data_IF_925890966199
#
_entry.id   IF_925890966199
#
_cell.length_a   1.000
_cell.length_b   1.000
_cell.length_c   1.000
_cell.angle_alpha   90.00
_cell.angle_beta   90.00
_cell.angle_gamma   90.00
#
_symmetry.space_group_name_H-M   'P 1'
#
loop_
_entity.id
_entity.type
_entity.pdbx_description
1 polymer ?
#
# COMPACT_ATOMS: atom_id res chain seq x y z
N UNK A 1 -4.12 -0.16 -14.79
CA UNK A 1 -5.51 -0.58 -14.38
C UNK A 1 -4.37 -1.69 -13.38
N UNK A 2 -5.08 -1.74 -12.63
CA UNK A 2 -4.78 -3.28 -11.32
C UNK A 2 -5.77 -4.31 -11.62
N UNK A 3 -4.54 -5.28 -12.35
CA UNK A 3 -5.09 -6.14 -12.47
C UNK A 3 -5.76 -7.55 -11.76
N UNK A 4 -7.03 -7.50 -11.77
CA UNK A 4 -7.51 -8.39 -10.99
C UNK A 4 -7.72 -9.43 -10.63
N UNK A 5 -7.07 -10.23 -11.20
CA UNK A 5 -6.68 -11.89 -11.40
C UNK A 5 -5.43 -11.74 -10.73
N UNK A 6 -4.61 -10.94 -10.74
CA UNK A 6 -3.59 -10.87 -10.19
C UNK A 6 -3.48 -10.10 -8.44
N UNK A 7 -4.40 -9.48 -8.14
CA UNK A 7 -4.54 -8.86 -6.88
C UNK A 7 -4.68 -10.26 -6.24
N UNK A 8 -6.06 -10.87 -7.02
CA UNK A 8 -6.97 -12.07 -5.50
C UNK A 8 -5.64 -13.07 -5.46
N UNK A 9 -4.84 -13.22 -6.40
CA UNK A 9 -3.88 -14.43 -5.88
C UNK A 9 -2.62 -13.58 -5.31
N UNK A 10 -2.40 -12.90 -5.14
CA UNK A 10 -0.80 -12.26 -4.89
C UNK A 10 -1.35 -11.10 -3.45
N UNK A 11 -3.00 -10.61 -3.36
CA UNK A 11 -3.12 -10.19 -1.91
C UNK A 11 -2.64 -11.07 -0.63
N UNK A 12 -1.72 -10.59 0.17
CA UNK A 12 -1.74 -11.18 1.31
C UNK A 12 -1.85 -10.54 2.18
N UNK A 13 -2.23 -10.62 3.84
CA UNK A 13 -2.76 -9.82 4.76
C UNK A 13 -1.23 -9.79 5.64
N UNK A 14 -0.45 -8.66 5.51
CA UNK A 14 0.82 -8.51 6.73
C UNK A 14 0.70 -7.40 7.80
N UNK A 15 1.01 -7.98 8.76
CA UNK A 15 1.70 -7.06 10.09
C UNK A 15 2.70 -7.22 10.93
N UNK A 16 2.98 -6.08 11.47
CA UNK A 16 4.04 -6.19 12.18
C UNK A 16 4.51 -7.28 13.02
N UNK A 17 5.97 -7.64 12.56
CA UNK A 17 6.52 -9.10 12.94
C UNK A 17 6.34 -9.15 15.19
N UNK A 18 6.75 -7.90 15.54
CA UNK A 18 6.07 -8.28 17.27
C UNK A 18 4.52 -8.08 17.94
N UNK A 19 3.90 -8.04 16.63
CA UNK A 19 2.46 -7.85 16.95
C UNK A 19 1.94 -8.82 15.83
N UNK A 20 2.36 -9.97 15.86
CA UNK A 20 1.64 -10.79 14.37
C UNK A 20 0.86 -11.83 15.73
N UNK A 21 1.31 -12.16 16.94
CA UNK A 21 0.44 -13.09 17.29
C UNK A 21 -0.43 -12.44 18.39
N UNK A 22 -0.55 -11.28 18.73
CA UNK A 22 -1.57 -10.74 18.66
C UNK A 22 -2.76 -10.15 18.08
N UNK A 23 -2.46 -9.81 17.12
CA UNK A 23 -3.32 -9.34 15.69
C UNK A 23 -3.90 -10.78 15.21
N UNK A 24 -3.07 -11.82 15.27
CA UNK A 24 -3.71 -13.21 14.79
C UNK A 24 -4.57 -13.86 15.96
N UNK A 25 -4.53 -13.72 17.11
CA UNK A 25 -5.28 -13.94 18.12
C UNK A 25 -6.66 -13.06 18.11
N UNK A 26 -6.37 -11.58 18.12
CA UNK A 26 -7.52 -10.76 17.49
C UNK A 26 -8.62 -11.12 16.00
N UNK A 27 -8.11 -11.54 15.25
CA UNK A 27 -8.10 -11.35 13.99
C UNK A 27 -9.51 -13.27 14.39
N UNK A 28 -9.15 -13.92 15.33
CA UNK A 28 -9.89 -14.75 15.55
C UNK A 28 -11.07 -14.95 16.24
N UNK A 29 -10.66 -13.61 17.14
CA UNK A 29 -11.73 -13.46 18.44
C UNK A 29 -12.89 -12.50 17.46
N UNK A 30 -12.82 -11.79 16.56
CA UNK A 30 -13.78 -11.07 15.92
C UNK A 30 -14.67 -11.83 15.02
N UNK A 31 -16.19 -10.87 14.99
CA UNK A 31 -17.32 -11.68 14.91
C UNK A 31 -17.58 -11.68 12.99
N UNK A 32 -17.74 -12.31 12.08
CA UNK A 32 -17.76 -12.60 10.70
C UNK A 32 -18.83 -11.03 10.15
N UNK A 33 -19.81 -11.61 11.13
CA UNK A 33 -21.29 -10.08 11.14
C UNK A 33 -20.88 -8.69 11.37
N UNK A 34 -19.94 -8.82 12.22
CA UNK A 34 -19.10 -7.23 12.40
C UNK A 34 -18.19 -7.37 11.77
N UNK A 35 -17.35 -7.82 11.16
CA UNK A 35 -16.50 -7.29 9.42
C UNK A 35 -17.45 -7.33 8.47
N UNK A 36 -18.33 -7.94 8.47
CA UNK A 36 -19.11 -7.24 7.29
C UNK A 36 -20.36 -6.01 7.28
N UNK A 37 -20.41 -6.36 8.33
CA UNK A 37 -21.28 -4.20 8.20
C UNK A 37 -20.24 -3.24 8.55
N UNK A 38 -19.35 -3.26 9.02
CA UNK A 38 -18.25 -2.62 8.95
C UNK A 38 -17.69 -2.49 7.23
N UNK A 39 -17.50 -3.70 6.64
CA UNK A 39 -16.95 -3.45 5.41
C UNK A 39 -18.11 -2.99 4.49
N UNK A 40 -19.42 -2.78 4.87
CA UNK A 40 -20.62 -2.31 3.70
C UNK A 40 -20.74 -0.81 3.90
N UNK A 41 -20.26 -0.62 5.44
CA UNK A 41 -20.36 1.23 5.41
C UNK A 41 -19.10 1.43 5.14
N UNK A 42 -18.24 1.27 5.41
CA UNK A 42 -17.19 1.47 4.48
C UNK A 42 -16.59 1.78 2.97
N UNK A 43 -17.64 0.76 2.06
CA UNK A 43 -18.26 0.37 0.73
C UNK A 43 -19.06 1.94 0.49
N UNK A 44 -20.09 2.18 1.26
CA UNK A 44 -20.83 3.42 0.74
C UNK A 44 -20.19 4.49 1.28
N UNK A 45 -18.72 4.74 1.70
CA UNK A 45 -18.44 6.02 2.34
C UNK A 45 -18.98 6.73 3.71
N UNK A 46 -19.69 6.04 4.48
CA UNK A 46 -20.55 6.47 5.91
C UNK A 46 -19.07 6.31 6.77
N UNK A 47 -19.33 7.93 7.09
CA UNK A 47 -18.45 8.30 8.72
C UNK A 47 -18.10 6.46 9.78
N UNK A 48 -16.88 6.64 9.71
CA UNK A 48 -16.37 5.70 10.39
C UNK A 48 -16.80 5.61 12.16
N UNK A 49 -18.51 5.93 12.33
CA UNK A 49 -18.56 5.38 13.61
C UNK A 49 -18.72 3.81 14.09
N UNK A 50 -18.10 4.11 15.41
CA UNK A 50 -17.83 2.38 15.86
C UNK A 50 -18.86 2.23 16.85
N UNK A 51 -20.29 2.02 16.41
CA UNK A 51 -21.39 2.18 17.60
C UNK A 51 -21.23 0.94 18.46
N UNK A 52 -20.23 -0.51 18.40
CA UNK A 52 -20.11 -0.90 18.98
C UNK A 52 -18.87 -1.66 19.50
N UNK A 53 -18.59 -2.54 20.26
CA UNK A 53 -17.05 -2.67 21.07
C UNK A 53 -16.85 -3.71 20.05
N UNK A 54 -17.28 -4.68 19.08
CA UNK A 54 -16.97 -5.68 18.08
C UNK A 54 -16.67 -4.95 16.79
N UNK A 55 -17.74 -3.63 16.70
CA UNK A 55 -16.75 -3.12 15.42
C UNK A 55 -15.68 -1.69 15.47
N UNK A 56 -15.68 -1.66 16.86
CA UNK A 56 -14.24 -1.37 17.60
C UNK A 56 -13.04 -1.64 17.12
N UNK A 57 -13.28 -3.00 17.19
CA UNK A 57 -11.94 -4.19 17.22
C UNK A 57 -11.52 -4.27 15.85
N UNK A 58 -13.08 -4.78 15.10
CA UNK A 58 -12.42 -4.82 13.63
C UNK A 58 -11.74 -3.50 12.86
N UNK A 59 -12.00 -1.96 13.55
CA UNK A 59 -11.43 -0.88 12.76
C UNK A 59 -9.71 -1.09 13.57
N UNK A 60 -9.77 -1.06 14.33
CA UNK A 60 -8.35 -1.36 15.24
C UNK A 60 -7.79 -2.59 14.63
N UNK A 61 -8.25 -4.06 14.28
CA UNK A 61 -7.79 -4.94 13.42
C UNK A 61 -7.13 -4.39 11.97
N UNK A 62 -7.95 -3.75 11.55
CA UNK A 62 -7.78 -2.64 9.62
C UNK A 62 -6.72 -1.98 10.09
N UNK A 63 -6.52 -1.07 10.78
CA UNK A 63 -5.45 -0.02 11.24
C UNK A 63 -3.69 -1.11 11.50
N UNK A 64 -3.90 -2.39 11.89
CA UNK A 64 -3.01 -2.94 12.15
C UNK A 64 -2.48 -4.11 10.95
N UNK A 65 -3.47 -4.53 10.21
CA UNK A 65 -3.13 -5.21 8.96
C UNK A 65 -3.46 -4.51 7.76
N UNK A 66 -2.15 -4.57 7.11
CA UNK A 66 -2.00 -4.13 6.00
C UNK A 66 -2.36 -5.24 4.53
N UNK A 67 -2.67 -4.80 3.72
CA UNK A 67 -2.93 -5.70 2.72
C UNK A 67 -1.77 -5.85 1.90
N UNK A 68 -0.86 -6.44 1.39
CA UNK A 68 0.30 -6.22 0.83
C UNK A 68 0.54 -7.06 -0.56
N UNK A 69 -0.01 -6.42 -1.60
CA UNK A 69 0.41 -6.68 -3.04
C UNK A 69 1.45 -7.13 -3.61
N UNK A 70 2.21 -7.30 -3.30
CA UNK A 70 3.64 -7.52 -3.45
C UNK A 70 4.40 -7.42 -5.03
N UNK A 71 3.07 -8.65 -5.41
CA UNK A 71 3.36 -9.00 -6.71
C UNK A 71 2.10 -8.16 -8.09
N UNK A 72 1.80 -7.15 -7.37
CA UNK A 72 0.61 -6.37 -8.77
C UNK A 72 1.49 -5.62 -8.55
N UNK A 73 1.58 -5.13 -9.91
CA UNK A 73 2.31 -4.44 -10.33
C UNK A 73 1.41 -2.73 -10.11
N UNK A 74 1.94 -1.67 -9.58
CA UNK A 74 1.46 -0.40 -9.27
C UNK A 74 1.08 -0.11 -7.52
N UNK A 75 1.31 -1.28 -6.73
CA UNK A 75 0.97 -1.04 -5.91
C UNK A 75 2.67 -0.65 -4.85
N UNK A 76 2.30 -0.02 -3.78
CA UNK A 76 3.23 0.45 -2.77
C UNK A 76 4.41 -0.69 -2.64
N UNK A 77 4.10 -1.94 -3.03
CA UNK A 77 5.33 -2.79 -2.07
C UNK A 77 5.69 -3.05 -3.76
N UNK A 78 4.96 -3.23 -4.60
CA UNK A 78 5.94 -3.46 -6.07
C UNK A 78 6.45 -2.02 -5.96
N UNK A 79 6.32 -0.88 -6.05
CA UNK A 79 7.80 0.58 -6.18
C UNK A 79 8.94 0.18 -5.08
N UNK A 80 8.33 -0.78 -3.91
CA UNK A 80 9.76 -0.63 -2.81
C UNK A 80 10.56 -1.65 -3.53
N UNK A 81 10.10 -2.57 -4.03
CA UNK A 81 10.88 -3.56 -4.81
C UNK A 81 11.47 -3.34 -5.66
N UNK A 82 10.85 -2.59 -6.57
CA UNK A 82 12.10 -1.85 -7.96
C UNK A 82 13.07 -0.77 -7.46
N UNK A 83 12.52 -0.26 -6.46
CA UNK A 83 13.36 0.87 -5.69
C UNK A 83 14.70 0.09 -5.42
N UNK A 84 14.06 -0.83 -4.82
CA UNK A 84 15.50 -1.90 -4.40
C UNK A 84 16.33 -2.37 -5.56
N UNK A 85 15.98 -3.20 -6.28
CA UNK A 85 16.45 -3.28 -7.56
C UNK A 85 17.99 -2.57 -8.27
N UNK A 86 16.72 -1.08 -8.33
CA UNK A 86 17.36 0.01 -8.66
C UNK A 86 19.09 0.06 -8.27
N UNK A 87 18.82 0.19 -7.11
CA UNK A 87 19.89 0.17 -5.78
C UNK A 87 20.76 -0.97 -5.87
N UNK A 88 20.47 -2.51 -6.30
CA UNK A 88 21.44 -3.11 -6.52
C UNK A 88 22.07 -3.15 -8.01
N UNK A 89 21.15 -2.63 -9.35
CA UNK A 89 22.04 -1.91 -10.01
C UNK A 89 23.22 -1.27 -10.05
N UNK A 90 22.82 -0.17 -9.15
CA UNK A 90 23.65 0.91 -8.38
C UNK A 90 24.95 0.52 -8.03
N UNK A 91 25.12 -0.83 -7.36
CA UNK A 91 26.13 -0.90 -6.91
C UNK A 91 26.51 -1.97 -7.82
N UNK A 92 25.89 -2.59 -8.97
CA UNK A 92 26.94 -3.64 -9.31
C UNK A 92 27.28 -3.08 -10.50
N UNK A 93 26.87 -2.14 -11.60
CA UNK A 93 26.71 -1.48 -12.70
C UNK A 93 27.11 -0.36 -12.77
N UNK A 94 27.04 0.51 -11.14
CA UNK A 94 27.44 1.72 -11.51
C UNK A 94 26.06 2.71 -11.36
N UNK A 95 26.41 4.20 -11.28
CA UNK A 95 25.42 5.20 -10.77
C UNK A 95 24.66 5.28 -12.40
N UNK A 96 23.65 5.47 -12.79
CA UNK A 96 23.16 5.88 -14.13
C UNK A 96 23.70 7.69 -14.29
N UNK A 97 24.35 8.08 -14.91
CA UNK A 97 24.56 9.37 -15.27
C UNK A 97 23.49 9.80 -16.20
N UNK A 98 23.16 10.67 -15.70
CA UNK A 98 22.07 11.41 -16.46
C UNK A 98 22.57 12.84 -16.73
N UNK A 99 22.52 12.99 -18.37
CA UNK A 99 23.07 14.66 -18.88
C UNK A 99 21.56 15.02 -19.38
N UNK A 100 20.78 16.12 -18.58
CA UNK A 100 20.02 16.85 -18.80
C UNK A 100 20.07 18.49 -19.70
N UNK A 101 20.04 18.63 -20.88
CA UNK A 101 20.63 19.94 -21.13
C UNK A 101 19.06 19.89 -21.19
N UNK A 102 18.85 21.18 -20.44
CA UNK A 102 17.91 21.91 -20.66
C UNK A 102 18.46 23.15 -21.59
N UNK A 103 17.83 23.28 -22.44
CA UNK A 103 17.55 24.46 -23.63
C UNK A 103 16.53 25.59 -23.10
N UNK A 104 16.23 26.50 -22.49
CA UNK A 104 15.17 26.93 -22.56
C UNK A 104 15.38 28.10 -23.46
N UNK A 105 14.27 27.82 -24.31
CA UNK A 105 14.05 28.84 -25.86
C UNK A 105 14.85 30.29 -25.53
N UNK A 106 15.74 30.66 -26.15
CA UNK A 106 16.57 32.32 -26.59
C UNK A 106 15.18 32.53 -27.05
N UNK A 107 14.22 32.34 -27.47
CA UNK A 107 12.97 33.11 -28.23
C UNK A 107 12.45 34.18 -27.57
N UNK A 108 12.73 33.94 -26.00
CA UNK A 108 12.22 35.12 -24.98
C UNK A 108 12.71 35.63 -23.75
N UNK A 109 13.94 35.64 -24.29
CA UNK A 109 14.83 35.99 -23.90
C UNK A 109 14.92 37.76 -23.90
N UNK A 110 14.00 38.62 -22.81
CA UNK A 110 14.09 39.94 -22.35
C UNK A 110 15.51 40.92 -22.78
N UNK A 111 16.42 40.55 -23.36
CA UNK A 111 17.96 41.02 -22.90
C UNK A 111 18.31 40.88 -24.29
N UNK A 112 17.90 40.38 -25.21
CA UNK A 112 18.63 40.11 -26.62
C UNK A 112 17.58 41.41 -27.00
#
# INVERSE_FOLDING_TARGET
MLQRRDVSWNAKLKVDRPNFEHVAAKLVSVSDKAIHVVSERLARGDSISADTDEERRVLDLMRQVSVVASKVQGTSASRMAMRSEIRGMMMDVGLPSFYITINPADVYNPIV
#
